data_IF_710747219497
#
_entry.id   IF_710747219497
#
_cell.length_a   1.000
_cell.length_b   1.000
_cell.length_c   1.000
_cell.angle_alpha   90.00
_cell.angle_beta   90.00
_cell.angle_gamma   90.00
#
_symmetry.space_group_name_H-M   'P 1'
#
loop_
_entity.id
_entity.type
_entity.pdbx_description
1 polymer ?
#
# COMPACT_ATOMS: atom_id res chain seq x y z
N UNK A 1 36.29 -46.44 -34.58
CA UNK A 1 35.07 -45.93 -33.83
C UNK A 1 35.04 -45.29 -32.73
N UNK A 2 36.68 -45.26 -31.71
CA UNK A 2 36.71 -44.61 -30.14
C UNK A 2 36.69 -43.49 -29.92
N UNK A 3 37.22 -42.53 -30.91
CA UNK A 3 37.23 -40.83 -31.15
C UNK A 3 36.35 -40.02 -31.21
N UNK A 4 35.04 -41.24 -32.00
CA UNK A 4 34.22 -40.49 -32.39
C UNK A 4 32.64 -39.98 -30.77
N UNK A 5 32.99 -41.35 -29.69
CA UNK A 5 32.41 -41.23 -28.80
C UNK A 5 33.17 -40.22 -27.51
N UNK A 6 34.24 -39.87 -27.46
CA UNK A 6 34.58 -39.46 -26.55
C UNK A 6 34.38 -37.79 -27.04
N UNK A 7 34.50 -37.49 -28.19
CA UNK A 7 33.97 -36.25 -28.76
C UNK A 7 32.54 -35.57 -28.44
N UNK A 8 31.48 -37.02 -28.55
CA UNK A 8 30.43 -36.54 -28.62
C UNK A 8 29.72 -36.60 -26.91
N UNK A 9 30.85 -37.08 -26.22
CA UNK A 9 30.55 -37.17 -24.28
C UNK A 9 31.15 -35.95 -24.03
N UNK A 10 32.20 -35.49 -24.36
CA UNK A 10 32.82 -33.71 -23.74
C UNK A 10 31.83 -32.94 -24.80
N UNK A 11 31.02 -32.53 -25.86
CA UNK A 11 30.04 -31.64 -26.13
C UNK A 11 28.62 -31.61 -24.98
N UNK A 12 27.96 -32.83 -24.72
CA UNK A 12 26.92 -33.31 -23.83
C UNK A 12 27.24 -32.56 -22.47
N UNK A 13 28.48 -33.25 -21.52
CA UNK A 13 29.10 -32.31 -20.77
C UNK A 13 28.89 -30.37 -20.71
N UNK A 14 29.36 -30.36 -21.54
CA UNK A 14 29.46 -28.79 -21.82
C UNK A 14 27.97 -27.99 -21.84
N UNK A 15 27.19 -28.76 -21.89
CA UNK A 15 25.55 -28.13 -21.95
C UNK A 15 24.95 -28.43 -20.65
N UNK A 16 25.92 -29.47 -19.76
CA UNK A 16 24.91 -29.76 -18.74
C UNK A 16 25.89 -28.64 -17.44
N UNK A 17 26.84 -28.15 -18.30
CA UNK A 17 27.52 -27.27 -16.89
C UNK A 17 26.77 -25.44 -17.36
N UNK A 18 25.97 -25.30 -18.71
CA UNK A 18 25.68 -24.37 -18.89
C UNK A 18 24.14 -23.94 -18.14
N UNK A 19 24.02 -23.48 -16.44
CA UNK A 19 23.57 -23.57 -15.67
C UNK A 19 21.97 -22.80 -15.99
N UNK A 20 20.85 -23.33 -15.39
CA UNK A 20 19.62 -22.80 -15.25
C UNK A 20 19.25 -20.96 -15.88
N UNK A 21 20.23 -20.35 -16.02
CA UNK A 21 20.63 -18.97 -15.65
C UNK A 21 20.82 -18.61 -17.41
N UNK A 22 21.07 -19.37 -18.04
CA UNK A 22 21.90 -19.21 -19.54
C UNK A 22 20.84 -19.56 -20.19
N UNK A 23 20.06 -20.07 -20.32
CA UNK A 23 18.92 -20.45 -20.49
C UNK A 23 17.64 -19.34 -20.87
N UNK A 24 18.03 -18.47 -21.04
CA UNK A 24 17.00 -17.35 -20.55
C UNK A 24 15.67 -17.19 -21.64
N UNK A 25 14.94 -18.65 -21.16
CA UNK A 25 13.59 -18.94 -22.06
C UNK A 25 12.44 -17.83 -22.04
N UNK A 26 12.10 -17.41 -23.62
CA UNK A 26 10.85 -16.58 -23.63
C UNK A 26 10.08 -16.86 -23.44
N UNK A 27 9.28 -16.04 -22.47
CA UNK A 27 7.63 -16.12 -22.21
C UNK A 27 6.55 -15.78 -22.55
N UNK A 28 6.85 -14.84 -23.91
CA UNK A 28 6.01 -14.39 -24.96
C UNK A 28 5.42 -13.12 -24.30
N UNK A 29 5.95 -12.58 -22.94
CA UNK A 29 5.41 -11.53 -22.86
C UNK A 29 5.26 -9.76 -22.96
N UNK A 30 6.38 -9.94 -24.27
CA UNK A 30 6.36 -8.67 -24.91
C UNK A 30 5.65 -8.55 -26.50
N UNK A 31 4.69 -10.06 -26.40
CA UNK A 31 3.84 -10.16 -27.92
C UNK A 31 3.06 -8.53 -28.10
N UNK A 32 2.32 -8.61 -27.16
CA UNK A 32 1.25 -7.44 -27.25
C UNK A 32 1.94 -6.07 -28.06
N UNK A 33 2.94 -5.99 -27.77
CA UNK A 33 3.70 -4.99 -28.46
C UNK A 33 3.75 -5.01 -30.13
N UNK A 34 3.62 -6.15 -30.31
CA UNK A 34 3.47 -6.39 -31.54
C UNK A 34 1.97 -6.67 -32.41
N UNK A 35 0.86 -6.77 -31.23
CA UNK A 35 -0.33 -6.55 -32.14
C UNK A 35 -0.88 -5.08 -32.50
N UNK A 36 -1.73 -5.94 -33.60
CA UNK A 36 -2.10 -4.68 -34.64
C UNK A 36 -3.13 -3.83 -34.13
N UNK A 37 -3.46 -2.54 -34.32
CA UNK A 37 -4.60 -1.57 -33.86
C UNK A 37 -5.88 -2.42 -34.69
N UNK A 38 -6.74 -2.16 -33.87
CA UNK A 38 -7.98 -2.60 -34.72
C UNK A 38 -8.61 -1.29 -35.43
N UNK A 39 -8.60 -1.36 -36.15
CA UNK A 39 -9.62 -0.06 -36.47
C UNK A 39 -11.23 -0.22 -36.16
N UNK A 40 -11.66 1.26 -36.33
CA UNK A 40 -13.11 1.50 -35.63
C UNK A 40 -14.37 0.13 -36.94
N UNK A 41 -15.18 -0.13 -36.68
CA UNK A 41 -16.15 -0.77 -37.72
C UNK A 41 -16.82 0.43 -38.66
N UNK A 42 -16.65 0.00 -39.93
CA UNK A 42 -17.13 0.89 -41.20
C UNK A 42 -18.51 0.31 -40.61
N UNK A 43 -19.39 1.64 -40.81
CA UNK A 43 -20.97 1.06 -41.14
C UNK A 43 -21.38 1.82 -42.56
N UNK A 44 -22.52 0.49 -43.25
CA UNK A 44 -22.79 1.21 -44.67
C UNK A 44 -23.42 1.91 -44.42
N UNK A 45 -23.88 3.16 -45.21
CA UNK A 45 -24.72 4.20 -45.34
C UNK A 45 -26.13 4.40 -44.76
N UNK A 46 -26.80 3.13 -45.09
CA UNK A 46 -27.97 2.58 -44.83
C UNK A 46 -28.22 1.30 -43.92
N UNK A 47 -26.99 1.26 -42.95
CA UNK A 47 -27.32 0.15 -41.60
C UNK A 47 -27.66 1.13 -40.18
N UNK A 48 -29.00 0.96 -39.81
CA UNK A 48 -29.55 1.06 -38.32
C UNK A 48 -28.61 0.20 -37.64
N UNK A 49 -28.04 0.29 -36.59
CA UNK A 49 -27.03 -0.03 -35.21
C UNK A 49 -27.51 -0.24 -34.49
N UNK A 50 -27.67 -0.40 -33.49
CA UNK A 50 -28.42 -0.64 -31.76
C UNK A 50 -27.42 0.44 -31.67
N UNK A 51 -27.36 1.22 -30.34
CA UNK A 51 -26.38 1.99 -30.00
C UNK A 51 -25.46 1.12 -28.69
N UNK A 52 -24.60 0.68 -29.03
CA UNK A 52 -23.65 0.13 -28.42
C UNK A 52 -22.85 1.00 -27.44
N UNK A 53 -22.38 0.87 -26.22
CA UNK A 53 -21.47 1.52 -25.56
C UNK A 53 -20.27 0.24 -25.18
N UNK A 54 -19.09 0.63 -25.10
CA UNK A 54 -18.18 -0.69 -25.47
C UNK A 54 -17.94 -0.68 -23.36
N UNK A 55 -18.20 -1.85 -22.79
CA UNK A 55 -17.89 -2.24 -21.40
C UNK A 55 -16.18 -1.74 -21.05
N UNK A 56 -15.25 -1.96 -21.96
CA UNK A 56 -14.11 -1.40 -21.78
C UNK A 56 -13.66 -0.49 -22.60
N UNK A 57 -13.82 0.70 -22.87
CA UNK A 57 -13.26 1.09 -24.37
C UNK A 57 -11.65 1.76 -24.26
N UNK A 58 -11.22 1.54 -24.99
CA UNK A 58 -9.66 1.88 -25.28
C UNK A 58 -9.52 3.22 -25.04
N UNK A 59 -8.58 3.69 -24.02
CA UNK A 59 -8.05 5.20 -24.48
C UNK A 59 -7.14 5.61 -25.36
N UNK A 60 -7.56 6.66 -25.85
CA UNK A 60 -6.91 6.86 -27.34
C UNK A 60 -5.73 8.01 -26.87
N UNK A 61 -4.14 6.88 -27.02
CA UNK A 61 -3.13 7.20 -26.09
C UNK A 61 -2.04 7.98 -27.75
N UNK A 62 -1.30 9.35 -27.16
CA UNK A 62 -0.63 9.97 -28.37
C UNK A 62 0.11 9.24 -28.73
N UNK A 63 0.98 9.15 -29.90
CA UNK A 63 1.92 8.36 -30.09
C UNK A 63 3.35 9.12 -29.68
N UNK A 64 3.15 10.85 -29.38
CA UNK A 64 4.51 10.89 -28.33
C UNK A 64 4.54 10.15 -26.98
N UNK A 65 3.48 10.02 -26.35
CA UNK A 65 3.60 9.43 -25.17
C UNK A 65 4.03 7.67 -25.24
N UNK A 66 4.15 7.05 -26.66
CA UNK A 66 4.29 6.07 -26.88
C UNK A 66 5.69 5.79 -27.23
N UNK A 67 5.99 6.68 -27.58
CA UNK A 67 7.98 7.20 -27.68
C UNK A 67 8.36 7.45 -26.43
N UNK A 68 8.08 8.00 -25.36
CA UNK A 68 8.73 7.66 -24.16
C UNK A 68 8.07 6.74 -22.85
N UNK A 69 7.32 6.21 -23.39
CA UNK A 69 7.01 5.17 -22.65
C UNK A 69 8.75 4.24 -21.87
N UNK A 70 8.43 4.07 -20.68
CA UNK A 70 9.58 3.43 -19.87
C UNK A 70 9.82 2.10 -20.75
N UNK A 71 10.74 1.85 -20.52
CA UNK A 71 10.86 0.37 -21.22
C UNK A 71 11.40 -0.56 -20.13
N UNK A 72 10.09 -1.46 -20.06
CA UNK A 72 10.16 -3.10 -18.99
C UNK A 72 10.59 -3.44 -19.56
N UNK A 73 11.87 -4.03 -20.24
CA UNK A 73 12.59 -5.55 -20.37
C UNK A 73 13.53 -5.99 -19.38
N UNK A 74 14.01 -6.99 -19.77
CA UNK A 74 15.15 -7.71 -19.48
C UNK A 74 16.43 -7.00 -20.26
N UNK A 75 17.68 -7.44 -19.54
CA UNK A 75 19.07 -6.93 -20.71
C UNK A 75 18.94 -7.82 -22.23
N UNK A 76 18.25 -8.82 -22.18
CA UNK A 76 18.06 -9.70 -23.41
C UNK A 76 17.06 -9.09 -23.91
N UNK A 77 16.35 -7.99 -23.72
CA UNK A 77 14.65 -7.86 -24.85
C UNK A 77 13.56 -8.70 -24.85
N UNK A 78 13.72 -9.69 -24.01
CA UNK A 78 12.87 -10.91 -24.53
C UNK A 78 12.12 -11.33 -23.29
N UNK A 79 11.77 -10.49 -22.60
CA UNK A 79 11.15 -10.98 -21.12
C UNK A 79 10.43 -9.17 -20.92
N UNK A 80 8.87 -9.00 -20.22
CA UNK A 80 8.49 -7.55 -19.28
C UNK A 80 9.41 -8.37 -17.77
N UNK A 81 10.53 -7.09 -17.32
CA UNK A 81 10.55 -6.84 -16.18
C UNK A 81 10.75 -5.58 -15.45
N UNK A 82 9.93 -5.98 -14.44
CA UNK A 82 9.90 -4.40 -14.10
C UNK A 82 10.37 -4.30 -12.99
N UNK A 83 10.93 -2.90 -12.53
CA UNK A 83 12.22 -3.12 -11.46
C UNK A 83 11.48 -3.54 -10.11
N UNK A 84 12.95 -3.71 -9.39
CA UNK A 84 12.49 -4.20 -8.06
C UNK A 84 12.40 -3.42 -7.42
N UNK A 85 10.94 -3.62 -6.26
CA UNK A 85 10.58 -2.73 -5.66
C UNK A 85 12.32 -2.47 -4.59
N UNK A 86 12.51 -0.62 -4.27
CA UNK A 86 13.27 -0.94 -3.49
C UNK A 86 13.57 -1.14 -2.45
N UNK A 87 14.60 -2.14 -1.61
CA UNK A 87 14.52 -2.66 -0.36
C UNK A 87 14.42 -1.51 0.70
N UNK A 88 13.49 -1.60 1.54
CA UNK A 88 13.14 -0.55 2.61
C UNK A 88 14.65 -0.60 3.07
N UNK A 89 15.53 -0.12 2.85
CA UNK A 89 16.75 -0.54 4.41
C UNK A 89 16.36 -0.90 5.91
N UNK A 90 16.53 -1.92 5.89
CA UNK A 90 16.58 -2.40 7.38
C UNK A 90 17.02 -1.38 7.96
N UNK A 91 16.41 -0.89 8.72
CA UNK A 91 17.05 0.40 9.76
C UNK A 91 17.41 -0.80 10.63
N UNK A 92 18.62 -0.58 11.16
CA UNK A 92 19.43 -1.26 12.12
C UNK A 92 18.43 -1.86 13.67
N UNK A 93 18.06 -2.64 13.76
CA UNK A 93 17.79 -3.02 15.33
C UNK A 93 18.66 -2.47 16.20
N UNK A 94 18.69 -1.09 15.98
CA UNK A 94 18.88 -0.45 17.39
C UNK A 94 18.51 -1.29 18.62
N UNK A 95 19.82 -2.13 18.81
CA UNK A 95 18.65 -2.78 20.87
C UNK A 95 18.16 -2.11 21.30
N UNK A 96 16.98 -1.84 21.31
CA UNK A 96 16.23 -0.50 22.19
C UNK A 96 16.83 -1.20 23.46
N UNK A 97 17.61 -0.56 24.22
CA UNK A 97 17.73 0.20 25.49
C UNK A 97 16.25 0.72 25.64
N UNK A 98 15.18 0.11 26.22
CA UNK A 98 14.25 0.23 27.02
C UNK A 98 13.93 1.76 27.61
N UNK A 99 14.68 2.68 26.72
CA UNK A 99 14.29 4.38 27.33
C UNK A 99 12.71 4.52 26.54
N UNK A 100 11.56 3.96 27.15
CA UNK A 100 9.94 4.90 26.98
C UNK A 100 9.94 6.26 26.19
N UNK A 101 10.85 6.33 25.44
CA UNK A 101 10.49 7.84 24.83
C UNK A 101 9.77 7.39 23.75
N UNK A 102 8.25 7.59 24.07
CA UNK A 102 7.19 7.77 23.31
C UNK A 102 7.34 9.31 22.44
N UNK A 103 7.08 9.37 21.27
CA UNK A 103 6.82 10.73 20.38
C UNK A 103 5.64 11.92 20.88
N UNK A 104 5.84 12.86 20.90
CA UNK A 104 4.76 13.46 20.98
C UNK A 104 3.75 13.27 19.35
N UNK A 105 2.29 13.27 19.60
CA UNK A 105 1.32 12.80 18.77
C UNK A 105 1.53 13.81 17.42
N UNK A 106 1.43 13.65 16.62
CA UNK A 106 1.44 14.16 14.94
C UNK A 106 -0.17 14.26 14.77
N UNK A 107 -0.72 15.15 13.86
CA UNK A 107 -1.98 15.05 13.63
C UNK A 107 -1.46 14.96 11.45
N UNK A 108 -2.25 13.95 11.70
CA UNK A 108 -2.16 13.39 10.07
C UNK A 108 -3.12 12.98 9.15
N UNK A 109 -3.66 13.03 8.53
CA UNK A 109 -4.52 12.89 6.93
C UNK A 109 -4.22 11.59 6.53
N UNK A 110 -5.24 10.40 6.52
CA UNK A 110 -5.13 9.02 5.41
C UNK A 110 -5.50 9.40 3.88
N UNK A 111 -5.35 8.48 3.26
CA UNK A 111 -5.40 8.76 1.94
C UNK A 111 -7.00 9.01 1.20
N UNK A 112 -7.82 9.04 2.18
CA UNK A 112 -9.57 9.00 2.30
C UNK A 112 -9.90 10.55 3.01
N UNK A 113 -8.76 11.11 3.31
CA UNK A 113 -9.17 12.58 3.95
C UNK A 113 -9.35 12.29 5.41
N UNK A 114 -9.41 11.44 6.20
CA UNK A 114 -9.50 11.36 7.72
C UNK A 114 -8.72 11.51 8.20
N UNK A 115 -9.05 11.98 9.28
CA UNK A 115 -8.02 12.88 9.82
C UNK A 115 -7.51 11.73 11.62
N UNK A 116 -6.49 11.62 11.64
CA UNK A 116 -5.45 10.44 12.44
C UNK A 116 -4.67 11.44 12.96
N UNK A 117 -4.33 10.45 14.30
CA UNK A 117 -3.19 11.11 15.62
C UNK A 117 -2.08 10.30 15.34
N UNK A 118 -1.08 10.27 14.91
CA UNK A 118 -0.11 9.47 14.83
C UNK A 118 0.93 9.75 16.11
N UNK A 119 1.24 8.49 16.77
CA UNK A 119 2.10 8.22 17.86
C UNK A 119 2.96 7.58 17.78
N UNK A 120 3.88 7.47 17.28
CA UNK A 120 5.63 6.67 17.43
C UNK A 120 5.78 6.26 19.56
N UNK A 121 5.64 4.72 19.49
CA UNK A 121 5.91 4.30 20.72
C UNK A 121 5.51 2.97 21.44
N UNK A 122 5.68 2.54 22.02
CA UNK A 122 4.95 1.19 22.49
C UNK A 122 3.10 1.53 22.94
N UNK A 123 2.63 0.70 22.21
CA UNK A 123 1.24 0.78 22.12
C UNK A 123 0.49 0.93 22.94
N UNK A 124 0.89 -0.11 23.88
CA UNK A 124 0.31 -0.31 25.53
C UNK A 124 0.73 1.42 26.30
N UNK A 125 1.73 1.73 26.20
CA UNK A 125 1.91 3.49 26.48
C UNK A 125 1.27 4.14 25.92
N UNK A 126 1.10 4.25 24.98
CA UNK A 126 0.24 5.30 24.11
C UNK A 126 -0.96 5.32 24.48
N UNK A 127 -1.61 3.95 24.78
CA UNK A 127 -3.20 3.81 25.06
C UNK A 127 -3.21 4.37 26.85
N UNK A 128 -2.75 3.58 27.58
CA UNK A 128 -2.57 4.53 28.48
C UNK A 128 -2.53 6.02 28.80
N UNK A 129 -1.65 6.64 28.00
CA UNK A 129 -1.21 8.19 27.69
C UNK A 129 -2.52 9.00 27.32
N UNK A 130 -3.48 7.90 26.10
CA UNK A 130 -4.42 8.27 25.66
C UNK A 130 -5.66 8.54 26.85
N UNK A 131 -6.00 7.12 27.48
CA UNK A 131 -7.00 7.30 28.52
C UNK A 131 -6.48 8.57 29.53
N UNK A 132 -5.26 8.70 30.06
CA UNK A 132 -4.94 9.65 30.69
C UNK A 132 -5.37 10.81 30.61
N UNK A 133 -5.25 10.98 28.78
CA UNK A 133 -5.65 12.27 28.35
C UNK A 133 -7.19 12.76 28.55
N UNK A 134 -7.87 11.83 28.04
CA UNK A 134 -8.85 11.43 28.08
C UNK A 134 -9.82 11.89 29.70
N UNK A 135 -9.52 11.59 30.70
CA UNK A 135 -10.08 12.27 31.82
C UNK A 135 -9.03 12.98 32.08
N UNK A 136 -8.07 13.61 32.01
CA UNK A 136 -7.64 15.05 32.06
C UNK A 136 -8.59 16.14 31.32
N UNK A 137 -8.72 15.67 29.81
CA UNK A 137 -9.95 16.51 29.37
C UNK A 137 -11.42 16.40 29.92
N UNK A 138 -12.18 17.18 30.00
CA UNK A 138 -13.57 16.98 30.33
C UNK A 138 -14.78 16.04 29.36
N UNK A 139 -14.17 14.92 28.81
CA UNK A 139 -14.49 13.42 28.32
C UNK A 139 -15.67 12.59 29.32
N UNK A 140 -16.51 11.89 29.05
CA UNK A 140 -17.30 11.39 29.92
C UNK A 140 -16.73 9.72 28.54
N UNK A 141 -16.07 9.08 29.47
CA UNK A 141 -15.74 7.85 29.15
C UNK A 141 -16.59 6.86 29.44
N UNK A 142 -17.60 6.65 28.62
CA UNK A 142 -18.80 5.41 28.02
C UNK A 142 -18.27 3.64 28.90
N UNK A 143 -17.18 4.01 27.87
CA UNK A 143 -16.72 2.34 28.27
C UNK A 143 -15.40 2.13 27.69
N UNK A 144 -14.65 1.53 27.81
CA UNK A 144 -13.52 0.61 27.34
C UNK A 144 -13.30 -0.59 27.52
N UNK A 145 -12.50 -0.79 26.18
CA UNK A 145 -12.57 -2.39 25.73
C UNK A 145 -11.31 -2.87 26.50
N UNK A 146 -10.81 -4.06 27.40
CA UNK A 146 -10.12 -4.40 27.95
C UNK A 146 -8.77 -5.67 27.42
N UNK A 147 -9.73 -5.82 26.15
CA UNK A 147 -8.72 -6.66 24.86
C UNK A 147 -8.87 -5.84 23.54
N UNK A 148 -9.29 -4.85 23.43
CA UNK A 148 -8.46 -3.65 22.41
C UNK A 148 -8.51 -2.45 22.73
N UNK A 149 -7.63 -1.75 21.99
CA UNK A 149 -6.94 -0.62 22.10
C UNK A 149 -8.68 0.67 21.79
N UNK A 150 -9.62 0.42 22.48
CA UNK A 150 -11.12 1.14 21.82
C UNK A 150 -11.26 1.67 23.49
N UNK A 151 -12.19 2.86 23.09
CA UNK A 151 -12.54 3.44 24.36
C UNK A 151 -14.14 4.43 23.41
N UNK A 152 -15.32 4.22 24.08
CA UNK A 152 -16.90 4.81 23.72
C UNK A 152 -16.66 6.17 24.61
N UNK A 153 -16.34 7.22 23.90
CA UNK A 153 -16.61 8.45 25.01
C UNK A 153 -17.94 9.74 24.53
N UNK A 154 -18.12 10.17 25.23
CA UNK A 154 -19.20 10.92 25.29
C UNK A 154 -18.46 12.29 24.39
N UNK A 155 -18.92 12.82 23.61
CA UNK A 155 -18.27 14.27 23.08
C UNK A 155 -19.86 15.16 22.85
N UNK A 156 -19.77 15.92 23.89
CA UNK A 156 -21.15 16.86 23.85
C UNK A 156 -22.27 15.98 24.10
N UNK A 157 -23.07 15.47 23.27
CA UNK A 157 -24.36 14.65 23.20
C UNK A 157 -24.11 13.82 22.49
N UNK A 158 -22.99 13.58 21.62
CA UNK A 158 -22.76 12.80 20.66
C UNK A 158 -22.10 11.85 21.14
N UNK A 159 -22.20 10.32 20.64
CA UNK A 159 -21.32 8.99 21.29
C UNK A 159 -20.34 8.92 20.30
N UNK A 160 -18.96 8.93 20.27
CA UNK A 160 -18.11 8.59 19.57
C UNK A 160 -17.15 7.61 19.52
N UNK A 161 -16.51 6.87 19.34
CA UNK A 161 -15.61 5.49 19.39
C UNK A 161 -14.17 6.08 19.21
N UNK A 162 -13.53 6.06 20.00
CA UNK A 162 -12.14 6.28 20.06
C UNK A 162 -11.01 5.06 19.83
N UNK A 163 -10.20 4.70 18.87
CA UNK A 163 -9.93 3.35 18.34
C UNK A 163 -8.16 3.77 18.23
N UNK A 164 -7.12 3.07 18.82
CA UNK A 164 -5.85 2.55 18.75
C UNK A 164 -5.60 1.73 17.62
N UNK A 165 -4.76 1.87 16.60
CA UNK A 165 -4.44 0.89 15.56
C UNK A 165 -2.84 0.67 16.10
N UNK A 166 -2.05 -0.38 16.46
CA UNK A 166 -0.88 -0.33 16.37
C UNK A 166 -0.11 -1.48 15.02
N UNK A 167 0.72 -0.38 14.38
CA UNK A 167 1.55 -0.50 13.21
C UNK A 167 2.34 -1.24 13.55
N UNK A 168 3.56 -1.66 14.37
CA UNK A 168 4.63 -2.00 14.61
C UNK A 168 5.40 -0.84 16.06
N UNK A 169 6.38 0.27 15.17
CA UNK A 169 6.06 1.10 16.61
C UNK A 169 5.53 2.73 16.14
N UNK A 170 5.08 2.59 15.71
CA UNK A 170 3.75 3.69 15.23
C UNK A 170 1.92 3.43 15.03
N UNK A 171 1.91 4.33 15.94
CA UNK A 171 0.17 4.01 16.26
C UNK A 171 -0.52 4.75 15.89
N UNK A 172 -1.85 4.49 15.06
CA UNK A 172 -2.79 5.60 15.02
C UNK A 172 -3.73 5.74 15.89
N UNK A 173 -4.38 6.63 16.39
CA UNK A 173 -5.46 7.20 16.84
C UNK A 173 -6.40 7.70 16.00
N UNK A 174 -7.53 6.93 15.86
CA UNK A 174 -8.97 7.45 15.06
C UNK A 174 -9.95 7.38 15.65
N UNK A 175 -10.65 8.87 15.55
CA UNK A 175 -12.73 8.69 16.00
C UNK A 175 -13.34 7.89 15.02
N UNK A 176 -14.26 7.23 15.19
CA UNK A 176 -15.24 6.57 14.79
C UNK A 176 -16.60 6.77 15.36
N UNK A 177 -17.82 6.82 14.83
CA UNK A 177 -19.14 6.81 14.93
C UNK A 177 -19.27 4.85 15.67
N UNK A 178 -20.47 4.79 16.24
CA UNK A 178 -20.93 3.64 16.94
C UNK A 178 -21.19 2.75 15.98
N UNK A 179 -21.08 3.12 14.96
CA UNK A 179 -21.40 2.49 13.41
C UNK A 179 -20.09 1.65 12.86
N UNK A 180 -19.33 1.99 13.76
CA UNK A 180 -17.58 1.55 13.14
C UNK A 180 -17.47 2.39 11.67
N UNK A 181 -18.03 3.79 11.47
CA UNK A 181 -17.71 4.63 10.13
C UNK A 181 -16.92 5.35 11.07
N UNK A 182 -15.65 6.25 10.30
CA UNK A 182 -14.97 7.30 10.34
C UNK A 182 -15.69 8.59 10.84
N UNK A 183 -15.73 9.35 11.82
CA UNK A 183 -16.31 10.58 12.42
C UNK A 183 -16.02 11.42 11.42
N UNK A 184 -17.08 12.29 11.27
CA UNK A 184 -17.26 13.40 10.53
C UNK A 184 -15.29 14.55 11.01
N UNK A 185 -14.98 14.79 9.36
CA UNK A 185 -13.69 15.36 9.66
C UNK A 185 -13.76 17.10 10.62
N UNK A 186 -14.29 17.53 11.03
CA UNK A 186 -14.77 18.46 11.96
C UNK A 186 -14.49 18.27 13.29
N UNK A 187 -15.00 16.82 13.68
CA UNK A 187 -15.39 16.89 14.99
C UNK A 187 -13.84 15.75 15.28
N UNK A 188 -13.91 14.85 14.29
CA UNK A 188 -12.50 14.01 14.32
C UNK A 188 -11.37 15.02 14.67
N UNK A 189 -10.72 16.34 14.20
CA UNK A 189 -10.04 16.96 13.80
C UNK A 189 -9.90 17.68 15.14
N UNK A 190 -11.12 18.53 15.93
CA UNK A 190 -11.48 18.90 17.14
C UNK A 190 -10.92 17.84 17.98
N UNK A 191 -11.17 16.53 18.12
CA UNK A 191 -11.13 15.72 19.18
C UNK A 191 -9.54 15.41 19.25
N UNK A 192 -9.30 14.96 17.90
CA UNK A 192 -7.74 14.14 18.33
C UNK A 192 -6.50 15.96 18.58
N UNK A 193 -7.00 16.81 18.23
CA UNK A 193 -6.55 18.01 18.19
C UNK A 193 -6.16 18.03 19.73
N UNK A 194 -7.61 18.60 20.41
CA UNK A 194 -7.51 17.83 21.92
C UNK A 194 -6.47 17.16 22.45
N UNK A 195 -6.70 15.93 22.61
CA UNK A 195 -6.10 15.17 22.17
C UNK A 195 -4.33 15.44 22.38
N UNK A 196 -3.98 15.95 21.38
CA UNK A 196 -2.62 16.42 20.85
C UNK A 196 -1.93 17.32 21.99
N UNK A 197 -2.87 18.62 21.91
CA UNK A 197 -2.76 20.13 23.15
C UNK A 197 -2.25 19.48 24.22
N UNK A 198 -3.06 18.02 24.68
CA UNK A 198 -3.22 17.93 26.33
C UNK A 198 -1.90 16.82 26.61
N UNK A 199 -1.62 16.31 25.53
CA UNK A 199 -0.87 14.87 25.53
C UNK A 199 0.50 15.29 27.07
N UNK A 200 0.24 14.08 27.41
CA UNK A 200 0.99 14.08 28.71
C UNK A 200 2.36 14.16 28.26
N UNK A 201 3.47 15.60 28.33
CA UNK A 201 5.20 15.77 28.01
C UNK A 201 5.87 14.37 28.46
#
# INVERSE_FOLDING_TARGET
MMQLRLGFTFAIASIALAGCNSLSLNNHSLDYKKASNVAPLELPANATMRPFTPLYPAPIVDDLAIQHAPNFENKRGNRYAAPRPEQVQAQPATASNTSMSMSRPRLVTDGNKNPLLQIDGPSEAVWQYTMATLSSMNYTVIAQDKNAYQATIKVGEQVFVLRLTAVGTSNNLALFTPSNSFADTATANQVLNQINQNWPA
#
